data_IF_314047241149
#
_entry.id   IF_314047241149
#
_cell.length_a   1.000
_cell.length_b   1.000
_cell.length_c   1.000
_cell.angle_alpha   90.00
_cell.angle_beta   90.00
_cell.angle_gamma   90.00
#
_symmetry.space_group_name_H-M   'P 1'
#
loop_
_entity.id
_entity.type
_entity.pdbx_description
1 polymer ?
#
# COMPACT_ATOMS: atom_id res chain seq x y z
N UNK A 1 -17.97 34.08 -34.96
CA UNK A 1 -17.98 32.38 -35.17
C UNK A 1 -16.80 31.75 -35.54
N UNK A 2 -16.52 32.15 -37.04
CA UNK A 2 -15.49 31.52 -37.92
C UNK A 2 -13.96 31.80 -37.37
N UNK A 3 -13.48 32.98 -36.58
CA UNK A 3 -12.74 33.71 -36.29
C UNK A 3 -12.10 32.62 -34.26
N UNK A 4 -12.87 32.58 -33.81
CA UNK A 4 -12.89 31.96 -32.65
C UNK A 4 -12.23 30.51 -32.86
N UNK A 5 -13.16 29.53 -33.79
CA UNK A 5 -12.76 28.43 -34.34
C UNK A 5 -11.53 28.08 -34.63
N UNK A 6 -11.00 29.47 -35.45
CA UNK A 6 -9.66 29.41 -36.18
C UNK A 6 -8.58 29.36 -34.77
N UNK A 7 -9.15 30.24 -33.80
CA UNK A 7 -8.19 30.60 -32.52
C UNK A 7 -7.66 28.92 -31.84
N UNK A 8 -9.52 28.84 -31.48
CA UNK A 8 -9.44 27.45 -31.03
C UNK A 8 -8.75 26.09 -31.80
N UNK A 9 -8.48 26.21 -32.78
CA UNK A 9 -7.30 25.39 -33.33
C UNK A 9 -6.21 25.18 -33.54
N UNK A 10 -5.64 26.60 -33.83
CA UNK A 10 -4.06 26.92 -33.77
C UNK A 10 -3.75 26.69 -32.45
N UNK A 11 -4.78 27.43 -30.91
CA UNK A 11 -4.46 27.09 -30.17
C UNK A 11 -4.27 25.42 -29.60
N UNK A 12 -5.11 24.43 -30.21
CA UNK A 12 -4.92 23.38 -30.19
C UNK A 12 -3.88 22.58 -30.67
N UNK A 13 -3.34 23.02 -32.27
CA UNK A 13 -2.53 22.64 -33.00
C UNK A 13 -1.10 23.35 -31.82
N UNK A 14 -1.03 24.11 -31.36
CA UNK A 14 0.51 24.64 -30.64
C UNK A 14 0.36 23.99 -29.55
N UNK A 15 -0.71 23.51 -28.40
CA UNK A 15 -0.13 22.78 -27.26
C UNK A 15 0.22 20.85 -27.72
N UNK A 16 -0.44 20.55 -29.19
CA UNK A 16 -0.37 19.09 -29.46
C UNK A 16 1.23 19.31 -29.95
N UNK A 17 1.60 20.63 -30.43
CA UNK A 17 3.42 20.10 -31.04
C UNK A 17 4.06 20.44 -29.60
N UNK A 18 3.96 21.29 -28.67
CA UNK A 18 4.46 21.90 -27.20
C UNK A 18 4.56 19.83 -26.77
N UNK A 19 3.33 19.19 -26.95
CA UNK A 19 3.37 18.26 -25.63
C UNK A 19 4.30 16.87 -26.53
N UNK A 20 4.52 17.25 -27.95
CA UNK A 20 5.34 16.08 -29.09
C UNK A 20 6.42 16.50 -28.79
N UNK A 21 6.92 17.79 -28.56
CA UNK A 21 8.16 18.29 -28.45
C UNK A 21 8.77 17.73 -26.72
N UNK A 22 7.92 17.64 -25.97
CA UNK A 22 8.65 17.45 -24.37
C UNK A 22 8.19 16.52 -24.69
N UNK A 23 7.72 15.47 -25.37
CA UNK A 23 7.61 13.50 -25.55
C UNK A 23 9.19 13.50 -25.73
N UNK A 24 8.89 13.77 -27.41
CA UNK A 24 10.49 13.90 -27.62
C UNK A 24 11.80 13.89 -27.03
N UNK A 25 11.78 15.47 -26.29
CA UNK A 25 12.69 15.42 -25.64
C UNK A 25 12.99 14.49 -24.07
N UNK A 26 12.15 14.47 -23.77
CA UNK A 26 12.02 12.97 -22.18
C UNK A 26 12.53 11.90 -23.25
N UNK A 27 12.21 11.26 -24.42
CA UNK A 27 12.37 9.88 -24.60
C UNK A 27 13.93 9.99 -25.05
N UNK A 28 14.56 11.32 -25.44
CA UNK A 28 15.40 11.89 -25.72
C UNK A 28 16.83 11.86 -24.25
N UNK A 29 16.08 12.01 -23.70
CA UNK A 29 17.05 12.26 -22.14
C UNK A 29 16.70 10.75 -21.04
N UNK A 30 15.92 9.85 -21.79
CA UNK A 30 15.57 8.17 -20.95
C UNK A 30 16.69 7.42 -21.49
N UNK A 31 16.92 7.80 -22.88
CA UNK A 31 18.12 6.86 -23.84
C UNK A 31 19.12 7.30 -23.87
N UNK A 32 19.64 8.49 -23.19
CA UNK A 32 20.66 9.58 -22.87
C UNK A 32 20.94 9.28 -21.41
N UNK A 33 20.30 8.73 -20.27
CA UNK A 33 20.63 9.00 -18.99
C UNK A 33 20.69 10.64 -18.37
N UNK A 34 20.01 11.77 -19.21
CA UNK A 34 20.05 12.86 -19.03
C UNK A 34 18.97 13.30 -18.27
N UNK A 35 18.67 14.04 -17.41
CA UNK A 35 17.26 14.51 -16.92
C UNK A 35 16.57 14.00 -16.31
N UNK A 36 17.32 12.98 -15.64
CA UNK A 36 16.78 12.00 -14.81
C UNK A 36 15.70 12.70 -14.26
N UNK A 37 15.76 13.35 -13.21
CA UNK A 37 14.41 13.43 -12.36
C UNK A 37 13.58 14.84 -13.23
N UNK A 38 13.74 15.38 -14.31
CA UNK A 38 12.27 15.34 -15.10
C UNK A 38 11.76 14.55 -16.03
N UNK A 39 12.48 13.49 -16.07
CA UNK A 39 11.73 12.31 -16.91
C UNK A 39 10.64 11.51 -15.56
N UNK A 40 11.62 11.41 -14.15
CA UNK A 40 10.91 11.23 -13.01
C UNK A 40 9.31 11.80 -12.89
N UNK A 41 9.56 13.33 -12.65
CA UNK A 41 8.43 13.81 -12.53
C UNK A 41 7.58 13.77 -13.28
N UNK A 42 7.52 13.37 -14.83
CA UNK A 42 6.70 13.26 -15.34
C UNK A 42 6.25 11.68 -15.16
N UNK A 43 6.76 10.89 -15.18
CA UNK A 43 6.73 9.54 -15.09
C UNK A 43 5.97 9.34 -13.72
N UNK A 44 5.64 10.14 -13.08
CA UNK A 44 4.78 10.11 -11.30
C UNK A 44 2.88 9.87 -12.00
N UNK A 45 3.14 10.55 -13.55
CA UNK A 45 1.90 10.94 -14.00
C UNK A 45 1.43 9.83 -15.14
N UNK A 46 2.56 8.75 -15.00
CA UNK A 46 1.93 7.27 -16.07
C UNK A 46 0.59 7.12 -15.24
N UNK A 47 -0.01 6.23 -16.40
CA UNK A 47 -1.09 5.41 -15.25
C UNK A 47 -1.01 4.04 -14.78
N UNK A 48 -1.37 3.56 -13.69
CA UNK A 48 -1.18 2.36 -12.84
C UNK A 48 -0.55 1.14 -13.92
N UNK A 49 -1.47 0.90 -14.45
CA UNK A 49 -0.81 -0.28 -15.72
C UNK A 49 0.68 -0.07 -16.18
N UNK A 50 0.65 1.32 -16.83
CA UNK A 50 1.84 1.67 -17.57
C UNK A 50 3.30 1.98 -16.78
N UNK A 51 3.11 1.87 -15.53
CA UNK A 51 3.99 1.87 -14.26
C UNK A 51 4.20 0.31 -13.93
N UNK A 52 3.91 0.05 -13.51
CA UNK A 52 3.46 -1.70 -13.23
C UNK A 52 4.16 -2.63 -14.75
N UNK A 53 3.99 -2.14 -15.75
CA UNK A 53 4.57 -2.92 -17.16
C UNK A 53 5.90 -1.99 -17.37
N UNK A 54 6.25 -0.93 -17.11
CA UNK A 54 7.85 -0.89 -16.78
C UNK A 54 8.28 -1.79 -16.05
N UNK A 55 7.99 -1.45 -14.95
CA UNK A 55 8.87 -2.39 -13.36
C UNK A 55 8.94 -4.19 -14.04
N UNK A 56 7.90 -4.46 -14.50
CA UNK A 56 7.62 -6.10 -15.19
C UNK A 56 8.88 -6.34 -16.09
N UNK A 57 9.47 -4.89 -17.15
CA UNK A 57 10.29 -5.19 -17.91
C UNK A 57 11.59 -4.62 -17.21
N UNK A 58 11.51 -3.83 -16.19
CA UNK A 58 12.95 -3.55 -15.98
C UNK A 58 12.54 -4.19 -14.04
N UNK A 59 12.90 -5.14 -13.77
CA UNK A 59 13.01 -6.08 -12.70
C UNK A 59 14.24 -5.71 -11.99
N UNK A 60 15.26 -4.89 -12.12
CA UNK A 60 16.55 -4.93 -11.56
C UNK A 60 16.87 -3.18 -11.38
N UNK A 61 15.66 -2.67 -11.97
CA UNK A 61 15.48 -1.06 -11.66
C UNK A 61 15.80 -0.98 -9.97
N UNK A 62 16.33 -0.13 -9.95
CA UNK A 62 16.20 0.94 -8.33
C UNK A 62 14.63 0.99 -7.99
N UNK A 63 14.47 0.76 -6.85
CA UNK A 63 12.94 0.98 -6.25
C UNK A 63 11.67 0.63 -7.62
N UNK A 64 12.23 -0.60 -7.57
CA UNK A 64 11.20 -1.78 -8.77
C UNK A 64 10.30 -2.30 -7.46
N UNK A 65 9.15 -2.03 -6.98
CA UNK A 65 8.05 -2.40 -5.88
C UNK A 65 7.29 -4.10 -6.68
N UNK A 66 7.50 -4.05 -7.53
CA UNK A 66 6.87 -5.19 -8.13
C UNK A 66 6.70 -6.29 -7.09
N UNK A 67 7.91 -7.31 -7.18
CA UNK A 67 7.74 -8.46 -6.16
C UNK A 67 7.50 -8.22 -4.75
N UNK A 68 7.82 -6.87 -3.91
CA UNK A 68 7.56 -6.61 -2.77
C UNK A 68 6.38 -7.06 -2.19
N UNK A 69 6.52 -6.85 -0.55
CA UNK A 69 5.40 -7.06 0.36
C UNK A 69 4.24 -7.89 -0.23
N UNK A 70 4.33 -9.02 -1.08
CA UNK A 70 2.84 -9.85 -1.29
C UNK A 70 2.77 -10.42 0.03
N UNK A 71 1.56 -10.59 0.97
CA UNK A 71 1.60 -11.01 2.23
C UNK A 71 2.03 -12.63 2.04
N UNK A 72 1.51 -13.39 1.30
CA UNK A 72 1.74 -14.86 1.07
C UNK A 72 2.76 -15.26 0.88
N UNK A 73 3.95 -14.04 -0.05
CA UNK A 73 5.13 -14.77 -0.28
C UNK A 73 5.97 -13.81 1.57
N UNK A 74 5.64 -12.91 1.67
CA UNK A 74 6.41 -12.72 2.97
C UNK A 74 5.97 -13.12 4.25
N UNK A 75 4.95 -14.21 4.27
CA UNK A 75 4.94 -15.27 5.48
C UNK A 75 5.80 -16.33 4.62
N UNK A 76 5.88 -17.09 3.87
CA UNK A 76 6.47 -18.42 3.50
C UNK A 76 8.02 -17.87 3.31
N UNK A 77 8.38 -16.55 3.04
CA UNK A 77 9.91 -16.06 3.50
C UNK A 77 10.35 -16.47 4.87
N UNK A 78 9.33 -15.63 5.53
CA UNK A 78 9.84 -15.68 7.19
C UNK A 78 9.71 -17.37 7.40
N UNK A 79 8.58 -17.98 7.12
CA UNK A 79 8.70 -19.34 7.82
C UNK A 79 9.90 -20.61 7.19
N UNK A 80 10.62 -20.19 6.02
CA UNK A 80 11.80 -20.76 5.02
C UNK A 80 12.82 -20.44 6.05
N UNK A 81 12.84 -18.82 6.78
CA UNK A 81 14.20 -18.45 7.46
C UNK A 81 14.64 -19.39 8.71
N UNK A 82 12.80 -18.88 9.68
CA UNK A 82 13.27 -19.51 10.92
C UNK A 82 13.08 -21.19 10.57
N UNK A 83 12.66 -21.85 9.93
CA UNK A 83 12.62 -23.48 9.67
C UNK A 83 13.80 -24.16 10.08
N UNK A 84 14.97 -23.30 9.59
CA UNK A 84 16.42 -23.19 9.74
C UNK A 84 17.00 -22.57 11.31
N UNK A 85 16.59 -22.48 12.30
CA UNK A 85 16.62 -22.14 13.81
C UNK A 85 16.62 -22.78 14.31
N UNK A 86 17.68 -22.83 15.42
CA UNK A 86 17.54 -23.67 16.42
C UNK A 86 15.89 -23.06 17.48
N UNK A 87 15.18 -24.22 17.50
CA UNK A 87 13.93 -23.62 18.72
C UNK A 87 14.06 -23.35 20.06
N UNK A 88 15.05 -23.74 20.58
CA UNK A 88 15.77 -22.94 21.51
C UNK A 88 16.55 -21.72 21.76
N UNK A 89 16.88 -21.25 20.71
CA UNK A 89 17.40 -19.66 20.70
C UNK A 89 16.71 -18.69 21.00
N UNK A 90 15.67 -18.64 21.84
CA UNK A 90 14.77 -17.55 22.52
C UNK A 90 13.28 -17.13 21.62
N UNK A 91 13.00 -16.53 22.82
CA UNK A 91 11.68 -15.52 22.21
C UNK A 91 12.44 -14.61 20.72
N UNK A 92 11.19 -14.52 19.59
CA UNK A 92 11.42 -13.95 18.78
C UNK A 92 10.41 -12.45 18.43
N UNK A 93 11.42 -11.20 18.59
CA UNK A 93 10.61 -10.47 18.30
C UNK A 93 9.66 -10.72 16.53
N UNK A 94 8.64 -10.54 16.25
CA UNK A 94 8.16 -10.37 15.37
C UNK A 94 6.86 -9.23 14.79
N UNK A 95 7.54 -8.41 13.50
CA UNK A 95 7.34 -7.13 13.88
C UNK A 95 6.49 -7.22 12.24
N UNK A 96 4.88 -7.01 12.24
CA UNK A 96 4.03 -6.56 11.41
C UNK A 96 3.66 -4.76 11.25
N UNK A 97 4.83 -4.75 10.40
CA UNK A 97 3.91 -3.28 10.53
C UNK A 97 4.59 -2.37 8.78
N UNK A 98 4.91 -1.24 8.60
CA UNK A 98 5.56 -0.85 7.65
C UNK A 98 6.98 -0.26 7.68
N UNK A 99 7.99 0.20 6.74
CA UNK A 99 9.28 0.76 7.21
C UNK A 99 9.19 1.72 8.56
N UNK A 100 8.81 2.28 8.95
CA UNK A 100 8.94 3.18 10.42
C UNK A 100 9.14 2.47 11.51
N UNK A 101 7.80 1.77 11.56
CA UNK A 101 7.97 0.41 12.81
C UNK A 101 9.41 -0.01 12.95
N UNK A 102 9.55 -1.08 11.23
CA UNK A 102 11.05 -1.73 11.06
C UNK A 102 12.51 -0.96 11.42
N UNK A 103 12.37 0.43 11.31
CA UNK A 103 13.35 1.37 11.51
C UNK A 103 13.72 1.22 12.76
N UNK A 104 12.33 1.39 13.42
CA UNK A 104 12.65 1.76 15.06
C UNK A 104 12.85 0.21 15.95
N UNK A 105 12.43 -0.60 15.77
CA UNK A 105 12.47 -1.95 15.89
C UNK A 105 14.17 -2.51 15.84
N UNK A 106 14.61 -2.08 14.12
CA UNK A 106 15.91 -2.31 13.93
C UNK A 106 17.04 -1.39 14.66
N UNK A 107 16.58 -0.33 15.18
CA UNK A 107 17.76 0.61 15.95
C UNK A 107 17.38 -0.35 17.54
N UNK A 108 16.19 -0.39 18.12
CA UNK A 108 16.24 -1.41 19.44
C UNK A 108 17.13 -2.62 19.36
N UNK A 109 16.66 -3.45 18.46
CA UNK A 109 17.65 -4.78 18.79
C UNK A 109 19.14 -4.65 17.99
N UNK A 110 19.43 -3.89 17.71
CA UNK A 110 20.83 -3.31 17.37
C UNK A 110 21.53 -2.94 18.45
N UNK A 111 20.71 -2.70 19.67
CA UNK A 111 21.33 -2.50 20.77
C UNK A 111 21.44 -3.55 21.50
N UNK A 112 20.86 -4.94 21.37
CA UNK A 112 20.33 -6.02 22.08
C UNK A 112 20.64 -7.28 21.11
N UNK A 113 22.01 -7.46 21.08
CA UNK A 113 22.22 -8.50 19.45
C UNK A 113 21.78 -9.84 19.94
N UNK A 114 21.52 -10.26 21.32
CA UNK A 114 20.89 -11.44 21.46
C UNK A 114 19.42 -11.42 21.55
N UNK A 115 18.79 -10.91 20.66
CA UNK A 115 17.44 -10.22 20.71
C UNK A 115 17.09 -11.08 19.20
N UNK A 116 16.56 -12.25 18.57
CA UNK A 116 15.85 -12.55 17.32
C UNK A 116 15.05 -11.31 16.69
N UNK A 117 15.32 -10.83 15.61
CA UNK A 117 14.51 -9.95 14.51
C UNK A 117 13.87 -10.67 13.52
N UNK A 118 12.22 -10.56 13.19
CA UNK A 118 11.54 -11.14 12.11
C UNK A 118 10.68 -10.32 11.90
N UNK A 119 11.05 -9.45 10.79
CA UNK A 119 10.22 -8.24 10.23
C UNK A 119 9.51 -8.93 8.76
N UNK A 120 7.87 -8.25 8.97
CA UNK A 120 6.94 -8.34 8.53
C UNK A 120 6.56 -7.08 7.74
N UNK A 121 7.08 -6.56 6.50
CA UNK A 121 6.59 -5.32 6.06
C UNK A 121 6.09 -5.11 4.75
N UNK A 122 5.47 -3.64 4.03
CA UNK A 122 5.25 -3.40 2.61
C UNK A 122 5.39 -1.62 2.94
N UNK A 123 5.83 -1.14 1.60
CA UNK A 123 5.92 0.34 1.51
C UNK A 123 4.94 0.82 1.50
N UNK A 124 4.52 1.50 2.62
CA UNK A 124 3.23 2.27 2.92
C UNK A 124 2.12 1.07 3.54
N UNK A 125 2.41 0.28 4.08
CA UNK A 125 1.21 -0.87 4.15
C UNK A 125 0.37 -0.28 5.40
N UNK A 126 -1.11 -0.22 4.81
CA UNK A 126 -2.25 0.08 6.14
C UNK A 126 -2.51 -0.78 6.91
N UNK A 127 -3.29 -0.54 8.18
CA UNK A 127 -3.18 -0.91 8.89
C UNK A 127 -3.96 -3.00 9.21
N UNK A 128 -4.69 -3.04 7.69
CA UNK A 128 -5.58 -3.89 7.39
C UNK A 128 -4.13 -5.29 6.69
N UNK A 129 -2.99 -4.24 5.91
CA UNK A 129 -2.14 -4.86 5.36
C UNK A 129 -1.38 -5.59 6.87
N UNK A 130 -1.01 -4.72 7.73
CA UNK A 130 -0.26 -5.47 9.35
C UNK A 130 -0.75 -6.35 9.74
N UNK A 131 -2.14 -6.29 9.74
CA UNK A 131 -2.99 -7.35 10.76
C UNK A 131 -3.48 -8.57 9.62
N UNK A 132 -3.44 -8.56 8.20
CA UNK A 132 -3.65 -9.37 7.79
C UNK A 132 -2.25 -10.37 7.59
N UNK A 133 -1.01 -9.73 7.71
CA UNK A 133 0.27 -10.61 7.93
C UNK A 133 0.31 -11.08 8.94
N UNK A 134 -0.17 -10.46 10.50
CA UNK A 134 -0.50 -11.17 11.83
C UNK A 134 -1.08 -12.11 11.19
N UNK A 135 -2.34 -12.36 11.09
CA UNK A 135 -3.09 -13.70 10.79
C UNK A 135 -2.71 -14.89 9.90
N UNK A 136 -2.15 -13.83 8.97
CA UNK A 136 -1.55 -15.29 8.12
C UNK A 136 -0.17 -15.92 8.50
N UNK A 137 0.16 -15.20 9.61
CA UNK A 137 1.69 -16.30 10.13
C UNK A 137 1.37 -16.49 11.28
N UNK A 138 0.61 -16.80 11.60
CA UNK A 138 -0.07 -17.14 12.69
C UNK A 138 0.80 -18.74 13.08
N UNK A 139 0.47 -19.31 12.09
CA UNK A 139 1.21 -20.65 11.99
C UNK A 139 2.80 -21.09 12.21
N UNK A 140 3.44 -19.93 11.77
CA UNK A 140 4.62 -19.91 12.42
C UNK A 140 5.12 -19.09 13.55
N UNK A 141 4.02 -18.73 14.59
CA UNK A 141 4.42 -17.71 15.91
C UNK A 141 4.73 -18.86 17.15
N UNK A 142 5.45 -18.82 17.60
CA UNK A 142 5.45 -19.65 19.10
C UNK A 142 5.11 -19.06 20.63
N UNK A 143 4.89 -19.79 21.36
CA UNK A 143 4.92 -19.16 22.92
C UNK A 143 6.13 -18.53 23.28
N UNK A 144 6.20 -17.03 24.15
CA UNK A 144 6.73 -16.71 24.37
C UNK A 144 7.24 -15.69 23.30
N UNK A 145 6.98 -15.47 22.10
CA UNK A 145 7.49 -14.29 20.96
C UNK A 145 6.59 -13.17 21.37
N UNK A 146 7.25 -12.31 21.27
CA UNK A 146 6.82 -10.53 21.11
C UNK A 146 6.55 -10.41 19.64
N UNK A 147 5.17 -10.30 19.79
CA UNK A 147 4.52 -9.70 18.62
C UNK A 147 4.25 -8.31 18.14
N UNK A 148 4.46 -7.66 17.05
CA UNK A 148 4.40 -5.73 17.24
C UNK A 148 3.42 -5.44 16.33
N UNK A 149 2.48 -5.23 16.29
CA UNK A 149 1.31 -4.49 15.36
C UNK A 149 1.46 -2.85 15.40
N UNK A 150 2.07 -2.56 13.65
CA UNK A 150 2.57 -1.24 13.52
C UNK A 150 1.50 -0.59 12.80
N UNK A 151 1.23 0.54 13.39
CA UNK A 151 0.38 1.34 12.83
C UNK A 151 0.91 2.75 12.56
N UNK A 152 0.69 3.51 11.20
CA UNK A 152 1.01 4.77 11.21
C UNK A 152 -0.27 5.32 10.74
N UNK A 153 -0.76 6.70 11.50
CA UNK A 153 -1.89 7.22 11.31
C UNK A 153 -2.01 8.08 10.05
N UNK A 154 -1.02 8.36 9.17
CA UNK A 154 -1.39 8.73 7.99
C UNK A 154 -2.01 7.79 6.56
N UNK A 155 -1.72 6.12 7.43
CA UNK A 155 -2.54 5.32 6.64
C UNK A 155 -3.06 4.45 6.92
N UNK A 156 -4.29 4.81 7.87
CA UNK A 156 -5.26 4.48 8.48
C UNK A 156 -6.72 4.76 7.10
N UNK A 157 -6.35 6.06 6.90
CA UNK A 157 -7.82 6.17 5.50
C UNK A 157 -7.73 4.96 4.53
N UNK A 158 -6.14 4.50 4.16
CA UNK A 158 -5.90 3.57 3.05
C UNK A 158 -6.46 1.78 3.72
N UNK A 159 -7.47 1.54 5.31
CA UNK A 159 -7.81 0.86 5.41
C UNK A 159 -9.07 -0.34 4.79
N UNK A 160 -9.58 1.16 3.33
CA UNK A 160 -10.45 0.56 2.43
C UNK A 160 -9.79 0.21 1.16
N UNK A 161 -8.87 0.24 0.95
CA UNK A 161 -7.97 0.06 0.10
C UNK A 161 -7.71 -1.47 -0.55
N UNK A 162 -7.96 -2.18 -0.96
CA UNK A 162 -7.56 -3.91 -1.74
C UNK A 162 -5.76 -3.58 -1.93
N UNK A 163 -4.87 -2.84 -2.39
CA UNK A 163 -4.09 -2.72 -3.17
C UNK A 163 -3.47 -1.14 -3.01
N UNK A 164 -1.77 -1.71 -2.56
CA UNK A 164 -1.32 -0.01 -2.61
C UNK A 164 -1.50 0.90 -3.94
N UNK A 165 -1.62 0.09 -4.88
CA UNK A 165 -1.62 1.16 -6.24
C UNK A 165 -3.07 1.99 -6.21
N UNK A 166 -4.04 1.71 -5.69
CA UNK A 166 -5.33 2.68 -5.79
C UNK A 166 -4.90 4.00 -4.84
N UNK A 167 -3.86 4.14 -3.66
CA UNK A 167 -3.88 5.30 -2.77
C UNK A 167 -2.59 5.48 -2.61
N UNK A 168 -1.73 4.93 -3.62
CA UNK A 168 -0.13 5.63 -3.83
C UNK A 168 0.12 5.24 -4.97
N UNK A 169 -0.09 6.81 -5.65
CA UNK A 169 -0.57 6.93 -7.06
C UNK A 169 0.98 7.04 -7.88
N UNK A 170 2.19 7.99 -7.28
CA UNK A 170 3.22 8.33 -7.58
C UNK A 170 4.14 7.13 -8.03
N UNK A 171 4.27 6.20 -6.72
CA UNK A 171 5.37 5.21 -6.69
C UNK A 171 4.19 3.53 -6.73
N UNK A 172 3.07 3.15 -7.26
CA UNK A 172 2.74 2.44 -6.61
C UNK A 172 3.37 0.48 -6.75
N UNK A 173 2.87 0.29 -5.70
CA UNK A 173 2.99 -1.32 -5.42
C UNK A 173 1.85 -2.23 -5.76
N UNK A 174 2.49 -3.20 -6.53
CA UNK A 174 1.21 -3.61 -7.05
C UNK A 174 0.44 -4.77 -5.91
N UNK A 175 1.12 -5.19 -4.78
CA UNK A 175 0.63 -6.08 -3.63
C UNK A 175 -0.53 -5.21 -3.38
N UNK A 176 -1.27 -6.40 -2.84
CA UNK A 176 -2.96 -6.85 -2.60
C UNK A 176 -2.88 -7.17 -1.00
N UNK A 177 -3.82 -6.76 -0.34
CA UNK A 177 -4.17 -6.96 1.01
C UNK A 177 -5.52 -7.19 1.04
N UNK A 178 -6.18 -7.86 2.45
CA UNK A 178 -7.78 -7.37 2.60
C UNK A 178 -7.86 -6.21 3.03
N UNK A 179 -9.91 -6.69 2.63
CA UNK A 179 -10.42 -5.01 3.15
C UNK A 179 -11.43 -5.99 4.66
N UNK A 180 -10.94 -5.03 6.04
CA UNK A 180 -11.83 -5.58 6.61
C UNK A 180 -13.38 -4.72 7.34
N UNK A 181 -14.39 -5.62 7.04
CA UNK A 181 -15.94 -5.12 7.32
C UNK A 181 -16.11 -5.54 9.04
N UNK A 182 -16.68 -4.66 9.94
CA UNK A 182 -17.66 -5.11 10.60
C UNK A 182 -18.97 -5.90 10.40
N UNK A 183 -18.85 -6.78 10.65
CA UNK A 183 -20.47 -7.69 10.64
C UNK A 183 -21.34 -8.13 12.61
N UNK A 184 -21.45 -7.50 13.01
CA UNK A 184 -21.76 -7.19 14.35
C UNK A 184 -20.34 -7.09 15.48
N UNK A 185 -20.13 -7.90 16.43
CA UNK A 185 -18.97 -7.37 16.82
C UNK A 185 -17.77 -7.98 16.17
N UNK A 186 -17.80 -8.61 15.17
CA UNK A 186 -16.33 -9.04 14.54
C UNK A 186 -16.13 -7.89 13.23
N UNK A 187 -14.60 -8.89 13.19
CA UNK A 187 -14.16 -8.48 11.53
C UNK A 187 -14.39 -9.82 10.38
N UNK A 188 -14.87 -9.19 9.63
CA UNK A 188 -15.19 -9.58 8.23
C UNK A 188 -14.32 -9.83 7.09
N UNK A 189 -13.43 -10.77 7.17
CA UNK A 189 -11.92 -10.00 5.60
C UNK A 189 -12.57 -10.51 4.54
N UNK A 190 -12.05 -9.66 3.39
CA UNK A 190 -12.67 -9.48 2.27
C UNK A 190 -11.12 -9.77 1.64
N UNK A 191 -10.96 -10.78 1.15
CA UNK A 191 -9.41 -11.10 0.43
C UNK A 191 -9.13 -10.73 -1.39
N UNK A 192 -8.35 -9.72 -1.50
CA UNK A 192 -8.25 -9.70 -3.05
C UNK A 192 -8.19 -10.83 -3.79
N UNK A 193 -8.69 -11.01 -5.20
CA UNK A 193 -8.51 -11.99 -6.29
C UNK A 193 -7.59 -12.02 -6.53
N UNK A 194 -6.69 -10.82 -6.63
CA UNK A 194 -5.01 -11.25 -7.24
C UNK A 194 -4.19 -11.08 -5.57
N UNK A 195 -3.48 -11.99 -5.63
CA UNK A 195 -2.76 -12.36 -4.02
C UNK A 195 -1.30 -12.64 -4.22
N UNK A 196 -1.05 -12.36 -5.62
CA UNK A 196 0.52 -12.63 -5.84
C UNK A 196 1.21 -12.21 -7.18
N UNK A 197 2.23 -11.89 -7.16
CA UNK A 197 3.44 -11.37 -8.13
C UNK A 197 2.55 -11.81 -9.66
N UNK A 198 2.62 -13.75 -9.23
CA UNK A 198 2.53 -14.15 -10.16
C UNK A 198 0.98 -13.55 -11.19
N UNK A 199 0.12 -13.39 -10.55
CA UNK A 199 -1.47 -13.58 -10.80
C UNK A 199 -1.31 -12.16 -11.59
N UNK A 200 -0.80 -11.06 -10.78
CA UNK A 200 -0.75 -9.75 -11.44
C UNK A 200 0.09 -9.70 -12.67
N UNK A 201 1.02 -10.31 -12.57
CA UNK A 201 1.49 -10.60 -14.24
C UNK A 201 0.54 -10.97 -15.24
N UNK A 202 -0.62 -12.38 -15.03
CA UNK A 202 -1.36 -12.19 -16.19
C UNK A 202 -2.58 -12.08 -16.33
N UNK A 203 -2.85 -10.91 -15.33
CA UNK A 203 -4.05 -9.94 -15.06
C UNK A 203 -4.13 -9.22 -16.67
N UNK A 204 -3.22 -8.89 -17.25
CA UNK A 204 -3.38 -8.38 -18.60
C UNK A 204 -3.83 -8.94 -19.65
N UNK A 205 -3.31 -10.54 -19.36
CA UNK A 205 -3.66 -11.50 -20.59
C UNK A 205 -4.61 -12.20 -20.48
N UNK A 206 -4.70 -12.76 -19.15
CA UNK A 206 -6.45 -13.37 -18.59
C UNK A 206 -7.54 -12.04 -18.64
N UNK A 207 -8.65 -12.33 -19.03
CA UNK A 207 -9.75 -11.98 -19.35
C UNK A 207 -10.51 -11.90 -18.54
N UNK A 208 -10.34 -12.86 -17.78
CA UNK A 208 -11.78 -13.71 -16.62
C UNK A 208 -10.96 -13.06 -15.70
N UNK A 209 -9.67 -13.14 -14.77
CA UNK A 209 -9.72 -12.48 -13.98
C UNK A 209 -9.53 -11.41 -13.76
N UNK A 210 -8.47 -10.31 -14.83
CA UNK A 210 -8.84 -9.04 -14.88
C UNK A 210 -9.99 -8.58 -14.93
N UNK A 211 -11.08 -9.34 -15.23
CA UNK A 211 -12.79 -8.71 -15.62
C UNK A 211 -13.03 -8.75 -13.88
N UNK A 212 -12.43 -9.77 -13.05
CA UNK A 212 -12.67 -10.08 -11.43
C UNK A 212 -12.77 -9.36 -10.69
N UNK A 213 -10.97 -8.89 -10.95
CA UNK A 213 -9.93 -7.95 -10.53
C UNK A 213 -10.82 -6.49 -10.84
N UNK A 214 -11.15 -5.99 -11.87
CA UNK A 214 -11.65 -4.80 -11.98
C UNK A 214 -13.31 -4.51 -11.35
N UNK A 215 -13.57 -5.72 -11.45
CA UNK A 215 -14.98 -5.73 -10.82
C UNK A 215 -14.79 -5.65 -9.14
N UNK A 216 -14.15 -5.84 -8.51
CA UNK A 216 -13.70 -5.80 -6.98
C UNK A 216 -12.87 -4.55 -6.50
N UNK A 217 -12.41 -4.13 -7.09
CA UNK A 217 -11.60 -2.66 -7.28
C UNK A 217 -13.02 -1.96 -7.21
N UNK A 218 -13.81 -1.79 -7.94
CA UNK A 218 -14.46 -0.91 -8.27
C UNK A 218 -15.59 -0.85 -7.26
N UNK A 219 -16.02 -2.23 -6.34
CA UNK A 219 -17.20 -2.54 -5.56
C UNK A 219 -16.47 -2.53 -4.44
N UNK A 220 -15.61 -2.49 -4.16
CA UNK A 220 -14.64 -2.83 -2.32
C UNK A 220 -13.64 -1.68 -2.62
N UNK A 221 -12.88 -1.08 -3.09
CA UNK A 221 -11.59 -0.48 -3.33
C UNK A 221 -12.27 1.17 -3.03
N UNK A 222 -12.14 1.60 -1.71
CA UNK A 222 -13.09 3.40 -2.10
C UNK A 222 -12.23 4.26 -2.70
N UNK A 223 -10.51 3.83 -2.93
CA UNK A 223 -9.45 4.73 -4.02
C UNK A 223 -9.87 4.16 -5.06
N UNK A 224 -10.16 3.54 -5.76
CA UNK A 224 -9.60 2.95 -7.56
C UNK A 224 -10.98 4.19 -8.10
N UNK A 225 -9.93 4.41 -8.92
CA UNK A 225 -10.32 5.72 -9.84
C UNK A 225 -9.83 5.17 -12.00
N UNK A 226 -10.72 4.64 -12.19
CA UNK A 226 -10.40 4.56 -13.80
C UNK A 226 -9.73 5.40 -14.16
N UNK A 227 -9.60 7.13 -13.84
CA UNK A 227 -8.51 7.75 -14.60
C UNK A 227 -6.99 7.28 -14.27
N UNK A 228 -6.46 6.80 -13.49
CA UNK A 228 -5.18 6.01 -12.81
C UNK A 228 -5.18 4.92 -13.34
N UNK A 229 -6.29 3.98 -13.64
CA UNK A 229 -6.30 2.23 -13.82
C UNK A 229 -6.56 2.36 -15.50
N UNK A 230 -7.18 2.93 -15.67
CA UNK A 230 -7.74 3.12 -17.57
C UNK A 230 -6.45 4.09 -18.51
N UNK A 231 -7.08 4.32 -19.82
CA UNK A 231 -6.42 5.07 -20.71
C UNK A 231 -4.88 5.06 -20.93
N UNK A 232 -4.28 3.91 -20.78
CA UNK A 232 -2.93 3.63 -20.40
C UNK A 232 -1.73 4.19 -21.85
N UNK A 233 -2.90 4.44 -23.50
CA UNK A 233 -2.70 4.33 -24.68
C UNK A 233 -2.00 6.58 -24.40
N UNK A 234 -2.58 7.19 -23.48
CA UNK A 234 -2.54 8.49 -22.63
C UNK A 234 -0.86 8.71 -22.40
N UNK A 235 -0.08 7.98 -21.86
CA UNK A 235 0.50 7.91 -21.63
C UNK A 235 2.07 7.77 -22.34
N UNK A 236 1.93 8.23 -23.98
CA UNK A 236 2.45 9.03 -24.69
C UNK A 236 2.56 10.23 -24.65
N UNK A 237 1.53 11.30 -24.20
CA UNK A 237 1.60 12.76 -23.83
C UNK A 237 2.12 13.15 -21.96
N UNK A 238 3.23 14.10 -22.41
CA UNK A 238 3.22 14.40 -20.88
C UNK A 238 2.20 15.45 -20.73
N UNK A 239 1.59 16.10 -21.07
CA UNK A 239 0.70 16.60 -20.43
C UNK A 239 -0.45 15.75 -20.36
N UNK A 240 -0.71 14.89 -20.75
CA UNK A 240 -2.23 13.77 -19.90
C UNK A 240 -1.52 13.34 -18.72
N UNK A 241 -0.23 13.13 -18.88
CA UNK A 241 0.26 12.45 -17.47
C UNK A 241 0.51 13.32 -16.37
N UNK A 242 0.97 14.82 -16.66
CA UNK A 242 0.46 15.71 -15.69
C UNK A 242 -0.97 15.74 -15.22
N UNK A 243 -1.85 15.99 -15.56
CA UNK A 243 -3.43 16.36 -15.40
C UNK A 243 -3.66 14.91 -14.83
N UNK A 244 -3.14 13.74 -15.22
CA UNK A 244 -4.06 12.57 -14.45
C UNK A 244 -2.92 12.55 -13.15
N UNK A 245 -1.87 13.08 -12.88
CA UNK A 245 -1.15 13.39 -11.54
C UNK A 245 -2.12 14.31 -10.75
N UNK A 246 -2.77 15.53 -11.07
CA UNK A 246 -3.36 16.43 -10.50
C UNK A 246 -4.65 15.75 -10.33
N UNK A 247 -5.29 15.19 -11.01
CA UNK A 247 -6.75 14.57 -10.39
C UNK A 247 -6.37 13.23 -9.62
N UNK A 248 -5.40 12.60 -9.95
CA UNK A 248 -5.27 11.63 -9.07
C UNK A 248 -4.81 12.12 -7.55
N UNK A 249 -4.16 12.21 -7.31
CA UNK A 249 -3.68 13.77 -6.14
C UNK A 249 -5.26 14.07 -5.27
N UNK A 250 -5.85 14.60 -6.22
CA UNK A 250 -7.23 15.11 -6.07
C UNK A 250 -8.12 14.11 -5.36
N UNK A 251 -8.28 13.09 -5.97
CA UNK A 251 -9.12 12.37 -5.69
C UNK A 251 -8.87 11.52 -4.14
N UNK A 252 -7.26 10.87 -4.28
CA UNK A 252 -6.98 10.42 -3.31
C UNK A 252 -7.05 11.09 -1.78
N UNK A 253 -7.21 12.71 -1.56
CA UNK A 253 -6.99 13.36 -0.55
C UNK A 253 -8.56 13.50 -0.51
N UNK A 254 -9.27 13.41 -1.23
CA UNK A 254 -11.02 13.44 -1.34
C UNK A 254 -11.17 12.56 -0.57
N UNK A 255 -10.76 11.12 -1.06
CA UNK A 255 -11.03 10.00 -0.46
C UNK A 255 -10.88 9.51 0.99
N UNK A 256 -9.23 10.00 1.20
CA UNK A 256 -8.79 10.08 2.57
C UNK A 256 -9.62 10.96 3.43
N UNK A 257 -10.40 12.15 2.94
CA UNK A 257 -11.12 13.21 3.75
C UNK A 257 -12.90 12.34 4.01
N UNK A 258 -13.13 11.73 3.02
CA UNK A 258 -14.21 10.93 3.46
C UNK A 258 -14.65 9.59 3.91
N UNK A 259 -13.37 9.06 4.54
CA UNK A 259 -13.29 8.04 5.26
C UNK A 259 -12.80 8.41 6.26
N UNK A 260 -12.39 9.15 6.89
CA UNK A 260 -12.00 9.99 8.15
C UNK A 260 -13.24 10.67 8.58
N UNK A 261 -14.02 11.40 7.70
CA UNK A 261 -15.39 11.91 8.20
C UNK A 261 -16.08 10.37 9.15
N UNK A 262 -15.89 8.89 8.52
CA UNK A 262 -16.57 8.29 8.88
C UNK A 262 -17.90 7.97 8.19
N UNK A 263 -18.18 8.96 7.49
CA UNK A 263 -19.12 8.80 6.72
C UNK A 263 -19.71 7.39 5.73
N UNK A 264 -18.38 6.88 5.16
CA UNK A 264 -18.52 5.65 4.19
C UNK A 264 -17.59 4.78 4.91
N UNK A 265 -16.97 4.75 6.15
CA UNK A 265 -16.22 3.25 6.57
C UNK A 265 -16.33 3.88 7.96
N UNK A 266 -16.68 3.07 9.25
CA UNK A 266 -16.50 3.63 10.41
C UNK A 266 -15.07 3.08 10.68
N UNK A 267 -13.78 3.92 10.28
CA UNK A 267 -12.40 3.46 10.28
C UNK A 267 -11.85 3.21 11.74
N UNK A 268 -12.31 4.05 12.61
CA UNK A 268 -12.00 3.93 14.44
C UNK A 268 -12.90 2.35 14.88
N UNK A 269 -13.63 2.20 14.73
CA UNK A 269 -14.52 0.88 15.15
C UNK A 269 -13.61 -0.18 14.70
N UNK A 270 -13.87 -0.20 13.45
CA UNK A 270 -12.78 -1.14 12.70
C UNK A 270 -11.16 -1.29 13.23
N UNK A 271 -10.62 -0.06 13.27
CA UNK A 271 -9.53 -0.20 14.11
C UNK A 271 -9.12 -0.73 15.25
N UNK A 272 -10.34 -0.21 16.23
CA UNK A 272 -10.15 -0.64 17.47
C UNK A 272 -10.11 -2.62 17.75
N UNK A 273 -11.29 -2.54 16.96
CA UNK A 273 -11.75 -4.30 16.60
C UNK A 273 -10.33 -5.04 15.85
N UNK A 274 -9.78 -4.49 15.17
CA UNK A 274 -8.36 -4.93 15.19
C UNK A 274 -7.32 -5.35 16.01
N UNK A 275 -7.15 -4.11 16.45
CA UNK A 275 -6.53 -4.46 18.08
C UNK A 275 -6.99 -5.05 19.19
N UNK A 276 -8.43 -5.32 19.31
CA UNK A 276 -8.68 -6.42 20.03
C UNK A 276 -8.21 -7.65 19.79
N UNK A 277 -8.70 -8.21 18.33
CA UNK A 277 -8.06 -9.27 18.12
C UNK A 277 -7.10 -9.66 18.02
N UNK A 278 -6.02 -8.95 17.58
CA UNK A 278 -4.42 -9.41 17.63
C UNK A 278 -4.53 -9.32 19.05
N UNK A 279 -4.65 -8.53 19.75
CA UNK A 279 -3.99 -9.00 21.47
C UNK A 279 -4.70 -10.40 21.94
N UNK A 280 -6.07 -10.04 21.45
CA UNK A 280 -6.64 -11.81 22.17
C UNK A 280 -6.06 -12.79 21.62
N UNK A 281 -5.91 -13.10 20.13
CA UNK A 281 -5.31 -13.66 19.63
C UNK A 281 -3.55 -14.14 20.12
N UNK A 282 -2.84 -13.19 20.30
CA UNK A 282 -1.56 -13.25 20.77
C UNK A 282 -1.39 -13.75 21.81
N UNK A 283 -2.08 -13.21 23.10
CA UNK A 283 -2.31 -13.71 24.14
C UNK A 283 -2.87 -15.10 24.37
N UNK A 284 -3.85 -15.45 23.85
CA UNK A 284 -4.39 -16.83 23.76
C UNK A 284 -3.55 -17.87 23.04
N UNK A 285 -2.45 -17.45 22.56
CA UNK A 285 -1.51 -18.52 21.66
C UNK A 285 -0.30 -18.11 22.47
N UNK A 286 -0.01 -17.75 23.75
CA UNK A 286 0.96 -17.75 24.88
C UNK A 286 1.89 -16.44 24.12
N UNK A 287 1.40 -15.42 22.98
CA UNK A 287 2.60 -14.41 22.97
C UNK A 287 2.38 -13.27 23.46
N UNK A 288 3.37 -12.59 23.51
CA UNK A 288 3.10 -10.88 23.79
C UNK A 288 3.04 -9.93 22.87
N UNK A 289 1.61 -9.45 22.66
CA UNK A 289 1.23 -8.87 22.04
C UNK A 289 2.15 -6.84 22.29
N UNK A 290 2.25 -6.08 21.69
CA UNK A 290 2.61 -5.16 21.69
C UNK A 290 2.13 -4.06 20.92
N UNK A 291 1.50 -2.99 20.57
CA UNK A 291 1.64 -1.96 19.79
C UNK A 291 2.29 -0.58 19.74
N UNK A 292 2.71 -0.54 18.20
CA UNK A 292 3.25 0.54 18.20
C UNK A 292 2.77 1.40 17.26
N UNK A 293 2.23 2.92 17.87
CA UNK A 293 1.78 4.10 17.29
C UNK A 293 2.85 4.98 16.81
N UNK A 294 2.16 5.11 15.64
CA UNK A 294 3.02 6.16 14.78
C UNK A 294 2.51 7.24 14.35
N UNK A 295 2.38 8.55 14.97
CA UNK A 295 1.66 9.77 14.55
C UNK A 295 2.49 10.49 13.67
N UNK A 296 2.14 10.93 12.73
CA UNK A 296 2.50 11.66 11.95
C UNK A 296 1.76 13.40 11.66
N UNK A 297 2.57 14.76 11.58
CA UNK A 297 1.87 15.92 11.64
C UNK A 297 1.07 15.76 10.30
N UNK A 298 0.05 15.71 10.25
CA UNK A 298 -0.99 16.93 8.58
C UNK A 298 -2.28 16.43 9.21
N UNK A 299 -2.70 16.94 7.91
CA UNK A 299 -4.61 17.42 8.05
C UNK A 299 -5.49 16.34 7.82
N UNK A 300 -4.82 14.93 6.79
CA UNK A 300 -5.36 13.64 6.75
C UNK A 300 -5.36 12.73 6.76
N UNK A 301 -5.08 12.58 8.35
CA UNK A 301 -5.17 11.63 9.23
C UNK A 301 -5.49 11.88 10.67
N UNK A 302 -5.92 10.82 11.67
CA UNK A 302 -6.61 10.48 12.99
C UNK A 302 -5.26 11.05 13.91
N UNK A 303 -5.77 11.26 14.85
CA UNK A 303 -5.11 11.26 16.22
C UNK A 303 -5.07 9.78 16.80
N UNK A 304 -4.62 9.12 16.32
CA UNK A 304 -4.43 7.65 16.68
C UNK A 304 -4.62 7.43 18.30
N UNK A 305 -3.99 7.81 19.37
CA UNK A 305 -3.89 7.96 20.63
C UNK A 305 -5.78 7.95 21.36
N UNK A 306 -6.46 8.67 21.09
CA UNK A 306 -7.71 8.50 21.79
C UNK A 306 -8.60 7.73 20.94
N UNK A 307 -8.32 7.71 19.77
CA UNK A 307 -9.10 6.21 19.45
C UNK A 307 -9.09 4.36 19.70
N UNK A 308 -7.22 3.98 20.05
CA UNK A 308 -6.85 3.02 20.81
C UNK A 308 -6.73 3.15 22.00
N UNK A 309 -6.41 4.07 22.59
CA UNK A 309 -6.10 4.15 24.24
C UNK A 309 -7.09 3.18 24.79
N UNK A 310 -8.46 3.23 25.28
CA UNK A 310 -9.04 2.80 25.85
C UNK A 310 -9.35 1.02 25.06
N UNK A 311 -9.09 0.98 24.57
CA UNK A 311 -8.98 -0.81 23.80
C UNK A 311 -7.61 -1.27 24.20
N UNK A 312 -6.33 -0.56 24.29
CA UNK A 312 -5.21 -1.21 24.59
C UNK A 312 -4.94 -1.38 26.29
N UNK A 313 -5.82 -0.15 27.34
CA UNK A 313 -5.94 -0.68 28.54
C UNK A 313 -6.84 -1.73 28.84
N UNK A 314 -8.17 -1.88 28.15
CA UNK A 314 -8.87 -3.27 28.39
C UNK A 314 -8.15 -4.30 28.13
N UNK A 315 -7.44 -4.46 27.28
CA UNK A 315 -6.80 -6.04 26.19
C UNK A 315 -5.22 -6.10 27.47
N UNK A 316 -4.41 -4.91 28.37
CA UNK A 316 -3.26 -4.97 29.10
C UNK A 316 -2.26 -4.91 27.94
N UNK A 317 -2.73 -4.43 26.79
CA UNK A 317 -1.53 -4.19 26.15
C UNK A 317 -0.93 -3.34 25.71
N UNK A 318 0.76 -3.46 25.83
CA UNK A 318 2.12 -2.46 25.74
C UNK A 318 1.91 -1.73 24.60
N UNK A 319 2.15 -0.31 24.52
CA UNK A 319 2.04 0.19 23.36
C UNK A 319 3.17 1.63 23.29
#
# INVERSE_FOLDING_TARGET
MRHTIKIALVTLVALLSMDALVAATLGWAERTGRLGALVTYFDYGRSVPGKLSQWEKAPDMPGNLYDVAWPAATVAESAARFALEDPAAGPVIRSYGMSFANRIIRSAVAQRPELIWDAHDGPGGPPNFTFALFEDDRVNRREGDIVVLGILSSSVPAMTALTNSTWVFEQPAPFTYPVYLLEGDKLARIDPVVQSAAQQRIVTDDAGLRQAWQAQLSSTDAFHDMRTFGASWLDVSPFARLVRRSLATAHIERTKADVLSSNSYPYEEVLRRMIIEFAETAQADGQIPVVMLIQNNGSLQPDLLPIVLPVLERTDTPY
#
